data_IF_236085673599
#
_entry.id   IF_236085673599
#
_cell.length_a   1.000
_cell.length_b   1.000
_cell.length_c   1.000
_cell.angle_alpha   90.00
_cell.angle_beta   90.00
_cell.angle_gamma   90.00
#
_symmetry.space_group_name_H-M   'P 1'
#
loop_
_entity.id
_entity.type
_entity.pdbx_description
1 polymer ?
#
# COMPACT_ATOMS: atom_id res chain seq x y z
N UNK A 1 5.92 32.14 -6.63
CA UNK A 1 6.21 30.89 -6.29
C UNK A 1 4.83 29.83 -5.99
N UNK A 2 5.28 28.96 -6.67
CA UNK A 2 3.96 27.50 -6.22
C UNK A 2 4.80 27.00 -4.89
N UNK A 3 3.69 26.87 -3.75
CA UNK A 3 4.49 26.30 -2.51
C UNK A 3 4.44 24.87 -2.96
N UNK A 4 5.82 24.21 -2.85
CA UNK A 4 6.29 22.80 -2.61
C UNK A 4 5.44 22.10 -1.51
N UNK A 5 4.39 20.84 -1.94
CA UNK A 5 3.97 20.72 -0.86
C UNK A 5 4.44 19.33 0.00
N UNK A 6 4.82 19.18 0.96
CA UNK A 6 5.27 17.91 1.54
C UNK A 6 4.13 16.67 1.42
N UNK A 7 4.80 15.39 0.50
CA UNK A 7 4.10 14.45 0.61
C UNK A 7 4.38 13.16 1.39
N UNK A 8 3.73 12.21 2.39
CA UNK A 8 4.12 11.39 3.06
C UNK A 8 2.98 10.35 2.44
N UNK A 9 4.05 9.06 2.16
CA UNK A 9 2.93 7.95 1.40
C UNK A 9 3.40 6.53 2.30
N UNK A 10 1.89 6.04 3.10
CA UNK A 10 1.50 5.11 4.05
C UNK A 10 1.01 3.88 2.68
N UNK A 11 2.19 2.51 2.65
CA UNK A 11 1.06 1.53 1.59
C UNK A 11 1.16 0.35 2.27
N UNK A 12 -0.28 -0.18 2.50
CA UNK A 12 -0.30 -1.69 2.64
C UNK A 12 0.11 -2.51 1.40
N UNK A 13 1.01 -3.28 1.47
CA UNK A 13 1.43 -3.95 0.07
C UNK A 13 0.73 -5.08 0.18
N UNK A 14 0.10 -5.75 0.63
CA UNK A 14 -0.75 -7.16 0.47
C UNK A 14 -1.85 -6.56 0.30
N UNK A 15 -2.68 -5.58 0.42
CA UNK A 15 -3.89 -4.70 -0.34
C UNK A 15 -3.62 -4.42 -1.68
N UNK A 16 -2.61 -3.77 -2.11
CA UNK A 16 -2.23 -3.20 -3.31
C UNK A 16 -1.87 -4.43 -3.90
N UNK A 17 -1.10 -5.48 -3.42
CA UNK A 17 -0.73 -6.88 -4.35
C UNK A 17 -2.05 -7.29 -4.81
N UNK A 18 -3.01 -7.75 -3.84
CA UNK A 18 -4.53 -8.29 -3.74
C UNK A 18 -5.45 -7.30 -5.15
N UNK A 19 -5.23 -5.65 -5.01
CA UNK A 19 -6.19 -5.24 -6.10
C UNK A 19 -4.98 -5.13 -7.13
N UNK A 20 -4.09 -5.01 -7.38
CA UNK A 20 -3.36 -5.68 -8.87
C UNK A 20 -3.32 -6.64 -9.36
N UNK A 21 -4.02 -7.87 -8.87
CA UNK A 21 -3.92 -9.29 -9.15
C UNK A 21 -5.05 -9.37 -9.91
N UNK A 22 -6.60 -8.83 -8.88
CA UNK A 22 -7.44 -9.07 -9.44
C UNK A 22 -7.76 -8.16 -10.76
N UNK A 23 -6.64 -7.74 -11.19
CA UNK A 23 -6.83 -7.15 -12.74
C UNK A 23 -5.92 -7.93 -13.54
N UNK A 24 -4.83 -8.91 -13.25
CA UNK A 24 -3.98 -9.73 -13.48
C UNK A 24 -2.16 -9.01 -14.00
N UNK A 25 -2.64 -8.14 -12.94
CA UNK A 25 -1.66 -7.21 -13.01
C UNK A 25 -0.65 -7.34 -11.80
N UNK A 26 0.76 -6.28 -11.72
CA UNK A 26 1.35 -6.40 -10.69
C UNK A 26 1.66 -4.73 -10.39
N UNK A 27 1.66 -4.04 -8.73
CA UNK A 27 2.29 -2.63 -8.98
C UNK A 27 3.75 -2.61 -9.00
N UNK A 28 3.63 -1.45 -9.74
CA UNK A 28 5.15 -0.74 -10.12
C UNK A 28 5.12 0.01 -9.11
N UNK A 29 5.89 -0.18 -8.09
CA UNK A 29 6.23 0.32 -7.07
C UNK A 29 6.96 2.17 -7.55
N UNK A 30 7.97 1.83 -8.09
CA UNK A 30 8.91 2.99 -8.60
C UNK A 30 7.52 4.24 -9.53
N UNK A 31 7.14 4.04 -10.11
CA UNK A 31 5.62 4.43 -10.79
C UNK A 31 5.09 4.99 -9.83
N UNK A 32 4.24 4.50 -8.64
CA UNK A 32 4.03 4.61 -7.89
C UNK A 32 4.77 5.96 -7.25
N UNK A 33 5.75 5.80 -6.84
CA UNK A 33 6.49 6.60 -6.03
C UNK A 33 6.69 8.19 -6.77
N UNK A 34 6.69 7.88 -8.24
CA UNK A 34 6.68 9.43 -8.87
C UNK A 34 5.60 9.58 -9.66
N UNK A 35 5.03 8.65 -9.43
CA UNK A 35 3.65 9.73 -10.14
C UNK A 35 2.96 10.88 -8.97
N UNK A 36 2.87 9.94 -7.65
CA UNK A 36 2.67 10.75 -6.16
C UNK A 36 3.26 11.74 -5.91
N UNK A 37 4.84 11.68 -6.05
CA UNK A 37 5.59 12.91 -5.83
C UNK A 37 6.04 13.36 -6.86
N UNK A 38 5.11 13.71 -7.88
CA UNK A 38 5.73 14.58 -9.22
C UNK A 38 5.94 16.02 -8.72
N UNK A 39 7.15 16.54 -9.05
CA UNK A 39 7.63 18.14 -8.90
C UNK A 39 7.22 19.25 -9.42
N UNK A 40 6.41 18.39 -11.18
CA UNK A 40 5.93 19.28 -11.82
C UNK A 40 4.38 20.54 -11.14
N UNK A 41 4.35 19.38 -10.05
CA UNK A 41 2.74 19.64 -9.77
C UNK A 41 2.70 19.95 -8.21
N UNK A 42 4.47 20.42 -7.92
CA UNK A 42 4.48 21.02 -6.69
C UNK A 42 4.46 20.02 -5.44
N UNK A 43 5.30 18.91 -5.74
CA UNK A 43 4.89 17.92 -4.55
C UNK A 43 6.11 17.19 -4.27
N UNK A 44 6.60 17.61 -3.60
CA UNK A 44 8.06 16.86 -2.83
C UNK A 44 7.95 15.49 -1.68
N UNK A 45 8.04 14.01 -2.12
CA UNK A 45 7.96 13.22 -1.53
C UNK A 45 9.03 13.40 -0.10
N UNK A 46 8.63 13.35 1.20
CA UNK A 46 9.79 13.59 2.07
C UNK A 46 9.77 11.80 2.40
N UNK A 47 9.08 10.94 2.59
CA UNK A 47 9.12 9.50 2.56
C UNK A 47 8.04 8.77 1.99
N UNK A 48 7.96 7.15 1.82
CA UNK A 48 7.42 6.30 1.26
C UNK A 48 7.65 5.21 2.15
N UNK A 49 6.81 4.94 2.85
CA UNK A 49 6.96 3.52 4.19
C UNK A 49 5.38 2.55 3.07
N UNK A 50 5.90 1.53 3.48
CA UNK A 50 5.39 0.05 2.95
C UNK A 50 5.18 -0.60 3.91
N UNK A 51 4.64 -1.20 4.14
CA UNK A 51 3.91 -2.30 5.05
C UNK A 51 3.74 -3.43 4.65
N UNK A 52 4.38 -4.50 5.37
CA UNK A 52 4.83 -5.58 4.49
C UNK A 52 4.22 -6.93 6.05
N UNK A 53 3.39 -7.71 5.75
CA UNK A 53 3.00 -8.79 6.52
C UNK A 53 3.67 -9.79 6.15
N UNK A 54 4.84 -10.21 6.74
CA UNK A 54 5.59 -11.26 7.03
C UNK A 54 4.78 -12.74 7.46
N UNK A 55 5.26 -13.33 6.37
CA UNK A 55 4.22 -15.25 6.23
C UNK A 55 5.39 -15.63 7.66
N UNK A 56 4.50 -16.09 8.81
CA UNK A 56 5.50 -16.56 9.91
C UNK A 56 6.19 -17.60 9.70
N UNK A 57 7.25 -17.93 9.97
CA UNK A 57 8.54 -18.70 10.28
C UNK A 57 8.10 -20.62 10.58
N UNK A 58 7.29 -21.12 9.86
CA UNK A 58 6.60 -22.14 10.09
C UNK A 58 6.92 -22.61 8.43
N UNK A 59 7.24 -24.06 8.28
CA UNK A 59 7.21 -24.80 7.32
C UNK A 59 6.57 -24.65 6.42
N UNK A 60 4.82 -24.94 6.62
CA UNK A 60 4.09 -24.73 5.71
C UNK A 60 4.08 -22.98 4.58
N UNK A 61 4.90 -22.43 5.42
CA UNK A 61 4.98 -20.60 4.90
C UNK A 61 5.93 -20.62 4.42
N UNK A 62 7.08 -21.47 4.15
CA UNK A 62 8.43 -20.88 3.88
C UNK A 62 8.51 -20.68 2.47
N UNK A 63 8.01 -21.08 1.33
CA UNK A 63 7.78 -20.32 0.31
C UNK A 63 7.25 -19.01 0.16
N UNK A 64 6.03 -18.77 0.76
CA UNK A 64 5.76 -17.23 0.42
C UNK A 64 6.52 -16.59 1.22
N UNK A 65 6.87 -16.64 2.69
CA UNK A 65 7.98 -16.07 3.43
C UNK A 65 9.25 -15.58 2.63
N UNK A 66 9.69 -16.32 1.67
CA UNK A 66 10.98 -16.40 0.98
C UNK A 66 10.49 -15.31 -0.19
N UNK A 67 9.59 -15.38 -1.11
CA UNK A 67 9.03 -14.34 -1.61
C UNK A 67 8.59 -12.96 -1.05
N UNK A 68 8.35 -12.82 -0.02
CA UNK A 68 7.87 -11.72 1.01
C UNK A 68 9.26 -10.97 0.94
N UNK A 69 10.20 -11.86 1.70
CA UNK A 69 11.87 -11.26 2.18
C UNK A 69 11.93 -10.91 0.24
N UNK A 70 12.00 -11.25 -0.20
CA UNK A 70 12.63 -10.89 -1.73
C UNK A 70 12.02 -9.48 -1.97
N UNK A 71 10.64 -9.46 -1.78
CA UNK A 71 10.32 -7.92 -2.46
C UNK A 71 10.60 -7.34 -1.28
N UNK A 72 11.07 -6.97 0.24
CA UNK A 72 11.13 -6.09 1.15
C UNK A 72 12.58 -6.36 1.04
N UNK A 73 13.10 -6.83 0.58
CA UNK A 73 14.89 -6.50 0.35
C UNK A 73 15.14 -5.65 -0.86
N UNK A 74 13.79 -5.90 -1.83
CA UNK A 74 14.09 -5.02 -3.07
C UNK A 74 13.49 -3.77 -2.69
N UNK A 75 12.68 -3.68 -2.28
CA UNK A 75 11.98 -2.33 -1.73
C UNK A 75 13.07 -1.50 -0.82
N UNK A 76 13.83 -1.98 0.05
CA UNK A 76 15.09 -1.55 0.95
C UNK A 76 15.70 -1.24 0.22
N UNK A 77 16.07 -2.12 -0.84
CA UNK A 77 17.58 -1.43 -2.05
C UNK A 77 17.24 -0.43 -2.93
N UNK A 78 15.51 -0.30 -3.12
CA UNK A 78 14.99 1.09 -3.95
C UNK A 78 14.55 2.06 -3.19
N UNK A 79 14.90 2.81 -1.92
CA UNK A 79 14.94 3.48 -1.24
C UNK A 79 13.94 3.73 -0.69
N UNK A 80 13.13 2.54 -0.61
CA UNK A 80 12.04 2.63 0.44
C UNK A 80 11.96 2.92 1.90
N UNK A 81 11.43 2.55 2.81
CA UNK A 81 11.12 2.50 4.07
C UNK A 81 10.30 1.59 4.02
N UNK A 82 10.72 0.50 4.46
CA UNK A 82 10.27 -1.14 5.22
C UNK A 82 9.46 -0.98 6.03
N UNK A 83 8.52 -1.65 6.54
CA UNK A 83 8.02 -2.00 8.11
C UNK A 83 7.59 -3.29 8.01
N UNK A 84 8.09 -4.42 8.48
CA UNK A 84 7.62 -5.65 8.56
C UNK A 84 7.35 -5.95 9.50
N UNK A 85 6.04 -6.82 9.55
CA UNK A 85 5.17 -7.11 10.68
C UNK A 85 4.89 -8.54 10.63
N UNK A 86 5.21 -9.29 11.54
CA UNK A 86 5.36 -10.51 11.30
C UNK A 86 3.63 -11.00 11.99
N UNK A 87 3.51 -12.49 10.90
CA UNK A 87 2.30 -12.69 11.30
C UNK A 87 1.75 -13.46 11.79
N UNK A 88 0.65 -13.93 11.98
CA UNK A 88 0.60 -15.19 13.02
C UNK A 88 -0.29 -16.50 12.36
N UNK A 89 -0.10 -17.42 12.59
CA UNK A 89 -0.55 -18.38 11.78
C UNK A 89 -1.99 -18.34 12.35
N UNK A 90 -3.24 -18.52 11.29
CA UNK A 90 -4.73 -18.42 11.20
C UNK A 90 -5.22 -20.14 10.41
N UNK A 91 -5.33 -21.38 10.90
CA UNK A 91 -5.33 -22.49 9.77
C UNK A 91 -4.26 -22.24 8.90
N UNK A 92 -4.71 -22.48 7.78
CA UNK A 92 -3.68 -22.88 6.40
C UNK A 92 -3.17 -21.52 6.19
N UNK A 93 -3.73 -20.21 6.77
CA UNK A 93 -3.40 -19.14 6.10
C UNK A 93 -2.38 -18.37 7.27
N UNK A 94 -2.57 -16.92 7.09
CA UNK A 94 -1.72 -16.38 8.24
C UNK A 94 -2.38 -14.78 8.42
N UNK A 95 -2.60 -14.12 9.64
CA UNK A 95 -2.59 -12.84 9.25
C UNK A 95 -1.76 -12.18 10.15
N UNK A 96 -1.63 -10.86 9.72
CA UNK A 96 -0.49 -9.74 10.46
C UNK A 96 -1.17 -8.50 10.33
N UNK A 97 -1.56 -7.87 11.59
CA UNK A 97 -1.74 -6.79 12.04
C UNK A 97 -1.04 -5.30 11.79
N UNK A 98 -1.07 -5.18 9.99
CA UNK A 98 -0.26 -4.13 9.50
C UNK A 98 -0.96 -2.79 9.44
N UNK A 99 -2.15 -2.68 9.72
CA UNK A 99 -3.17 -1.57 9.86
C UNK A 99 -3.03 -1.37 10.87
N UNK A 100 -3.14 -1.85 11.67
CA UNK A 100 -2.46 -1.08 13.28
C UNK A 100 -1.59 -0.04 13.18
N UNK A 101 -0.16 -1.09 13.30
CA UNK A 101 0.81 -0.12 12.24
C UNK A 101 0.75 0.66 11.64
N UNK A 102 0.35 0.89 10.55
CA UNK A 102 0.39 1.28 9.96
C UNK A 102 -0.30 2.59 10.01
N UNK A 103 -1.85 2.80 10.83
CA UNK A 103 -2.36 3.83 11.44
C UNK A 103 -1.54 4.13 12.64
N UNK A 104 -0.52 3.71 13.45
CA UNK A 104 -0.05 4.18 14.49
C UNK A 104 1.53 4.75 13.72
N UNK A 105 1.71 4.43 12.84
CA UNK A 105 2.67 5.28 12.15
C UNK A 105 2.30 6.84 11.55
N UNK A 106 1.48 6.53 10.87
CA UNK A 106 0.62 7.14 10.40
C UNK A 106 0.49 8.30 11.21
N UNK A 107 -0.30 8.57 12.63
CA UNK A 107 -0.36 9.87 13.36
C UNK A 107 0.75 10.02 13.82
N UNK A 108 2.15 9.28 14.14
CA UNK A 108 3.28 9.49 14.88
C UNK A 108 3.94 10.35 13.79
N UNK A 109 3.92 9.84 12.37
CA UNK A 109 4.58 10.50 11.46
C UNK A 109 4.12 11.76 10.94
N UNK A 110 3.24 11.96 11.02
CA UNK A 110 2.52 13.03 10.90
C UNK A 110 2.72 14.03 11.72
N UNK A 111 2.89 14.07 12.75
CA UNK A 111 2.98 14.98 13.97
C UNK A 111 4.67 15.62 14.12
N UNK A 112 5.46 14.39 13.69
CA UNK A 112 6.73 14.76 13.43
C UNK A 112 7.20 15.50 12.34
N UNK A 113 6.63 14.99 10.93
CA UNK A 113 7.03 16.03 9.85
C UNK A 113 6.25 17.07 9.15
N UNK A 114 4.93 16.61 9.68
CA UNK A 114 4.06 17.81 9.47
C UNK A 114 4.45 17.78 8.16
N UNK A 115 3.66 17.07 7.27
CA UNK A 115 3.49 16.75 5.66
C UNK A 115 2.11 17.65 5.34
N UNK A 116 1.67 18.08 4.16
CA UNK A 116 0.66 19.49 3.95
C UNK A 116 -0.14 18.06 2.70
N UNK A 117 0.02 16.64 2.67
CA UNK A 117 -0.62 15.66 2.46
C UNK A 117 0.23 14.27 2.52
N UNK A 118 -1.06 13.36 3.29
CA UNK A 118 -1.10 12.24 3.41
C UNK A 118 -1.66 11.50 2.41
N UNK A 119 -0.53 10.58 1.64
CA UNK A 119 -1.40 9.63 0.76
C UNK A 119 -1.60 8.12 1.38
N UNK A 120 -2.66 7.57 1.25
CA UNK A 120 -2.86 6.30 1.88
C UNK A 120 -3.29 5.27 1.45
N UNK A 121 -2.00 4.30 0.76
CA UNK A 121 -1.85 3.58 -0.49
C UNK A 121 -3.19 2.22 -0.02
N UNK A 122 -3.98 1.99 0.01
CA UNK A 122 -5.15 0.93 0.95
C UNK A 122 -6.80 1.65 0.08
N UNK A 123 -7.46 0.26 0.40
CA UNK A 123 -8.78 0.16 -0.21
C UNK A 123 -10.04 0.07 0.83
N UNK A 124 -8.60 -0.53 1.99
CA UNK A 124 -9.29 -0.54 3.56
C UNK A 124 -9.89 0.14 4.30
N UNK A 125 -11.35 0.02 4.10
CA UNK A 125 -12.41 1.38 4.97
C UNK A 125 -12.12 1.20 6.71
N UNK A 126 -11.47 0.35 7.40
CA UNK A 126 -10.68 0.66 8.70
C UNK A 126 -10.20 1.95 9.05
N UNK A 127 -9.11 2.30 7.85
CA UNK A 127 -8.53 3.31 7.86
C UNK A 127 -9.18 4.77 7.63
N UNK A 128 -10.64 4.74 7.69
CA UNK A 128 -11.64 6.08 7.39
C UNK A 128 -11.84 6.73 8.54
N UNK A 129 -11.08 6.53 10.34
CA UNK A 129 -11.14 7.26 11.43
C UNK A 129 -10.10 7.69 11.12
N UNK A 130 -8.84 7.15 10.87
CA UNK A 130 -7.13 7.90 10.41
C UNK A 130 -7.45 8.92 9.36
N UNK A 131 -7.90 8.40 8.51
CA UNK A 131 -7.88 9.62 7.19
C UNK A 131 -8.43 11.53 7.80
N UNK A 132 -10.31 10.30 8.67
CA UNK A 132 -10.66 11.56 9.40
C UNK A 132 -9.96 12.52 10.76
N UNK A 133 -8.88 12.05 11.21
CA UNK A 133 -8.23 11.93 12.44
C UNK A 133 -6.90 13.64 11.87
N UNK A 134 -6.22 12.94 10.33
CA UNK A 134 -5.69 13.42 9.58
C UNK A 134 -6.10 14.40 9.50
N UNK A 135 -7.05 14.84 8.83
CA UNK A 135 -8.06 16.26 8.07
C UNK A 135 -8.09 16.88 9.32
N UNK A 136 -8.78 16.98 10.40
CA UNK A 136 -8.99 17.86 11.41
C UNK A 136 -7.74 18.20 11.95
N UNK A 137 -6.24 17.42 11.70
CA UNK A 137 -5.12 18.37 11.98
C UNK A 137 -4.59 19.30 10.58
N UNK A 138 -5.62 19.59 9.68
CA UNK A 138 -5.53 20.10 8.56
C UNK A 138 -4.18 19.42 7.21
N UNK A 139 -4.12 18.34 7.70
CA UNK A 139 -3.39 17.36 6.70
C UNK A 139 -4.38 17.30 5.69
N UNK A 140 -4.06 17.33 4.37
CA UNK A 140 -4.76 16.79 2.93
C UNK A 140 -4.74 15.15 2.84
N UNK A 141 -5.65 14.49 3.13
CA UNK A 141 -5.49 12.99 2.74
C UNK A 141 -6.28 12.40 1.56
N UNK A 142 -5.31 11.74 0.67
CA UNK A 142 -5.54 11.45 -0.33
C UNK A 142 -5.24 9.73 -0.21
N UNK A 143 -6.15 9.07 -1.13
CA UNK A 143 -6.35 7.70 -0.96
C UNK A 143 -6.15 6.82 -2.43
N UNK A 144 -4.76 6.17 -2.35
CA UNK A 144 -4.80 5.55 -3.78
C UNK A 144 -5.43 3.74 -3.69
N UNK A 145 -6.21 3.65 -4.57
CA UNK A 145 -6.66 2.33 -4.79
C UNK A 145 -7.40 1.95 -5.58
N UNK A 146 -8.08 1.01 -6.25
CA UNK A 146 -9.21 0.51 -7.62
C UNK A 146 -10.32 0.89 -6.89
N UNK A 147 -11.47 1.28 -7.91
CA UNK A 147 -12.74 1.55 -7.72
C UNK A 147 -13.21 0.24 -6.47
N UNK A 148 -13.12 -1.11 -7.05
CA UNK A 148 -13.70 -2.24 -6.75
C UNK A 148 -13.17 -2.82 -5.13
N UNK A 149 -11.98 -2.20 -4.88
CA UNK A 149 -11.41 -2.65 -3.35
C UNK A 149 -11.13 -1.16 -2.46
N UNK A 150 -11.69 -0.23 -2.77
CA UNK A 150 -11.98 0.87 -2.15
C UNK A 150 -13.47 0.94 -1.36
N UNK A 151 -12.89 0.71 -0.10
CA UNK A 151 -14.47 1.14 1.00
C UNK A 151 -14.55 1.98 1.04
N UNK A 152 -16.46 2.55 0.81
CA UNK A 152 -17.18 3.32 1.09
C UNK A 152 -16.91 4.19 1.85
N UNK A 153 -16.53 4.05 3.37
CA UNK A 153 -16.26 5.11 4.55
C UNK A 153 -14.43 5.20 4.07
N UNK A 154 -13.71 4.87 3.73
CA UNK A 154 -12.47 5.58 3.49
C UNK A 154 -12.96 6.48 2.04
N UNK A 155 -13.35 6.16 0.92
CA UNK A 155 -13.80 6.74 -0.16
C UNK A 155 -14.50 8.54 0.84
N UNK A 156 -15.70 8.05 1.39
CA UNK A 156 -15.49 9.57 2.11
C UNK A 156 -15.28 10.27 2.58
N UNK A 157 -14.17 9.52 3.57
CA UNK A 157 -13.20 10.02 4.46
C UNK A 157 -12.19 10.90 3.91
N UNK A 158 -11.79 10.28 2.55
CA UNK A 158 -10.67 11.37 2.01
C UNK A 158 -10.84 12.43 1.86
N UNK A 159 -9.77 12.96 0.71
CA UNK A 159 -9.65 14.27 0.47
C UNK A 159 -10.18 14.31 -1.16
N UNK A 160 -9.41 13.10 -1.32
CA UNK A 160 -9.40 12.65 -3.09
C UNK A 160 -9.10 11.25 -3.01
N UNK A 161 -9.70 10.30 -4.36
CA UNK A 161 -9.19 9.35 -4.66
C UNK A 161 -8.03 9.47 -5.88
N UNK A 162 -7.24 8.33 -5.52
CA UNK A 162 -6.28 8.38 -6.62
C UNK A 162 -6.53 6.93 -7.16
N UNK A 163 -7.11 6.80 -8.69
CA UNK A 163 -6.90 5.12 -9.31
C UNK A 163 -5.48 4.72 -9.51
N UNK A 164 -5.22 3.70 -9.33
CA UNK A 164 -4.30 2.64 -9.71
C UNK A 164 -4.23 2.07 -10.47
N UNK A 165 -5.27 1.99 -11.45
CA UNK A 165 -5.37 0.95 -12.46
C UNK A 165 -3.76 1.85 -13.64
N UNK A 166 -3.56 2.97 -13.36
CA UNK A 166 -2.94 3.27 -14.47
C UNK A 166 -1.68 2.99 -13.96
N UNK A 167 -1.19 2.82 -12.89
CA UNK A 167 0.52 2.82 -12.11
C UNK A 167 0.26 1.09 -12.07
N UNK A 168 -0.70 0.18 -12.34
CA UNK A 168 -0.32 -1.48 -12.53
C UNK A 168 0.92 -1.74 -14.09
N UNK A 169 1.72 -2.79 -13.77
CA UNK A 169 2.19 -3.17 -15.42
C UNK A 169 1.29 -4.33 -15.26
N UNK A 170 1.66 -4.46 -16.74
CA UNK A 170 1.19 -5.74 -16.97
C UNK A 170 1.92 -7.07 -16.47
N UNK A 171 1.82 -8.19 -16.14
CA UNK A 171 2.29 -9.72 -16.01
C UNK A 171 2.99 -10.20 -17.17
N UNK A 172 4.32 -9.49 -17.42
CA UNK A 172 5.35 -9.99 -18.44
C UNK A 172 5.87 -11.33 -17.67
N UNK A 173 5.67 -12.39 -18.49
CA UNK A 173 6.08 -13.55 -18.14
C UNK A 173 7.89 -13.27 -18.61
N UNK A 174 9.08 -14.07 -18.05
CA UNK A 174 10.19 -13.70 -18.57
C UNK A 174 10.22 -14.64 -19.94
N UNK A 175 9.43 -15.40 -20.31
CA UNK A 175 9.11 -16.69 -21.78
C UNK A 175 8.62 -15.59 -22.87
N UNK A 176 8.02 -14.32 -22.71
CA UNK A 176 6.86 -13.62 -23.64
C UNK A 176 5.55 -15.02 -23.59
N UNK A 177 5.22 -15.20 -22.84
CA UNK A 177 3.81 -15.75 -22.87
C UNK A 177 2.96 -15.72 -21.75
N UNK A 178 2.13 -14.74 -22.09
CA UNK A 178 0.63 -14.65 -20.83
C UNK A 178 0.42 -15.64 -19.75
N UNK A 179 1.37 -15.76 -18.70
CA UNK A 179 0.94 -16.73 -17.85
C UNK A 179 -0.31 -16.01 -17.34
N UNK A 180 -1.60 -17.25 -17.29
CA UNK A 180 -2.50 -16.81 -16.40
C UNK A 180 -2.39 -17.69 -15.22
N UNK A 181 -2.17 -16.88 -14.22
CA UNK A 181 -2.04 -16.90 -12.75
C UNK A 181 -3.55 -17.74 -12.52
N UNK A 182 -3.51 -19.10 -12.11
CA UNK A 182 -4.57 -19.52 -11.33
C UNK A 182 -5.15 -19.09 -10.28
N UNK A 183 -5.79 -18.10 -9.72
CA UNK A 183 -6.39 -17.57 -8.76
C UNK A 183 -6.76 -19.12 -7.48
N UNK A 184 -5.81 -19.17 -6.77
CA UNK A 184 -6.96 -19.66 -5.36
C UNK A 184 -7.80 -19.50 -5.10
N UNK A 185 -9.25 -19.83 -5.56
CA UNK A 185 -9.91 -19.35 -5.05
C UNK A 185 -10.36 -19.56 -3.22
N UNK A 186 -9.58 -18.56 -2.25
CA UNK A 186 -10.42 -18.47 -1.60
C UNK A 186 -11.95 -17.69 -1.20
N UNK A 187 -12.76 -18.06 -1.16
CA UNK A 187 -14.48 -17.95 -0.67
C UNK A 187 -14.38 -16.60 0.45
N UNK A 188 -13.92 -15.46 0.53
CA UNK A 188 -14.48 -14.68 1.71
C UNK A 188 -15.29 -13.80 1.40
N UNK A 189 -16.91 -15.17 1.61
CA UNK A 189 -17.80 -13.54 2.28
C UNK A 189 -18.75 -14.91 2.51
N UNK A 190 -18.38 -15.42 4.09
CA UNK A 190 -20.30 -15.51 4.99
C UNK A 190 -19.78 -15.07 6.22
#
# INVERSE_FOLDING_TARGET
MNQTRKVLVLADSDNTRIAAQSFNRKMDWEKLRNYLANPEEGRELIEMVIYVGMPPAKERFVEQRKFTEKFSYWAKSNGFMVVEQEGKAKGNEYQADVDVVMAMDAIELSLEIKPDIVVLVTGDSDFAHLAQKLRRRGIRVEVASVEQSLGKDLKNSANSVIDLISIFDEFRSKNGRKEHFRIGHTNVFD
#
